data_IF_262109139710
#
_entry.id   IF_262109139710
#
_cell.length_a   1.000
_cell.length_b   1.000
_cell.length_c   1.000
_cell.angle_alpha   90.00
_cell.angle_beta   90.00
_cell.angle_gamma   90.00
#
_symmetry.space_group_name_H-M   'P 1'
#
loop_
_entity.id
_entity.type
_entity.pdbx_description
1 polymer ?
#
# COMPACT_ATOMS: atom_id res chain seq x y z
N UNK A 1 15.57 -0.35 -7.21
CA UNK A 1 15.04 -0.27 -8.94
C UNK A 1 13.57 -0.48 -8.35
N UNK A 2 12.59 0.40 -8.77
CA UNK A 2 11.14 0.84 -8.92
C UNK A 2 10.67 0.47 -10.26
N UNK A 3 9.50 -0.59 -9.97
CA UNK A 3 9.19 -0.82 -11.09
C UNK A 3 7.22 -0.74 -11.22
N UNK A 4 6.80 -0.74 -12.38
CA UNK A 4 5.54 -0.07 -12.65
C UNK A 4 4.88 -1.18 -13.87
N UNK A 5 3.82 -1.68 -13.50
CA UNK A 5 3.22 -2.53 -14.18
C UNK A 5 2.19 -1.33 -15.68
N UNK A 6 1.99 -2.34 -16.64
CA UNK A 6 1.39 -1.52 -17.81
C UNK A 6 -0.27 -1.22 -17.41
N UNK A 7 -0.79 -1.85 -16.64
CA UNK A 7 -2.07 -2.20 -16.06
C UNK A 7 -2.13 -0.14 -15.02
N UNK A 8 -0.68 -0.10 -14.44
CA UNK A 8 -1.17 1.09 -13.65
C UNK A 8 -0.52 2.31 -14.54
N UNK A 9 0.55 2.35 -15.58
CA UNK A 9 1.05 3.58 -16.47
C UNK A 9 -0.69 3.90 -17.52
N UNK A 10 -1.51 2.84 -17.35
CA UNK A 10 -2.97 3.13 -18.52
C UNK A 10 -3.80 3.99 -17.15
N UNK A 11 -3.71 4.31 -16.16
CA UNK A 11 -4.61 4.88 -15.45
C UNK A 11 -4.19 6.03 -15.04
N UNK A 12 -2.61 6.78 -16.14
CA UNK A 12 -2.16 7.39 -15.68
C UNK A 12 -2.74 8.98 -16.77
N UNK A 13 -3.22 9.92 -16.35
CA UNK A 13 -3.84 10.65 -17.33
C UNK A 13 -2.56 11.57 -17.96
N UNK A 14 -1.27 12.24 -17.55
CA UNK A 14 -0.07 12.97 -17.89
C UNK A 14 1.17 12.40 -17.00
N UNK A 15 2.31 13.60 -17.20
CA UNK A 15 3.48 13.12 -16.93
C UNK A 15 3.62 13.17 -15.40
N UNK A 16 3.11 13.75 -14.74
CA UNK A 16 3.09 14.47 -13.44
C UNK A 16 2.02 13.33 -12.32
N UNK A 17 0.72 12.69 -12.94
CA UNK A 17 0.91 11.60 -12.22
C UNK A 17 1.58 10.42 -12.54
N UNK A 18 2.45 9.78 -13.08
CA UNK A 18 3.16 9.06 -13.43
C UNK A 18 4.68 9.18 -12.43
N UNK A 19 5.19 10.38 -12.32
CA UNK A 19 6.46 11.11 -11.41
C UNK A 19 5.36 10.82 -10.16
N UNK A 20 4.02 11.05 -9.76
CA UNK A 20 3.49 10.91 -8.63
C UNK A 20 3.42 9.21 -8.20
N UNK A 21 3.44 8.48 -8.86
CA UNK A 21 3.66 6.83 -8.40
C UNK A 21 5.01 6.95 -8.37
N UNK A 22 5.54 7.39 -9.00
CA UNK A 22 7.08 6.63 -8.69
C UNK A 22 7.97 7.64 -7.79
N UNK A 23 7.36 8.97 -7.37
CA UNK A 23 7.99 9.29 -6.42
C UNK A 23 7.19 8.42 -4.77
N UNK A 24 5.70 8.44 -4.62
CA UNK A 24 5.19 7.39 -3.65
C UNK A 24 6.44 6.58 -3.33
N UNK A 25 7.13 5.88 -3.98
CA UNK A 25 7.61 4.57 -4.47
C UNK A 25 8.85 4.69 -3.51
N UNK A 26 9.82 6.09 -4.23
CA UNK A 26 10.66 5.98 -3.57
C UNK A 26 9.99 6.71 -1.86
N UNK A 27 8.82 7.81 -1.80
CA UNK A 27 8.86 7.59 -0.32
C UNK A 27 8.68 6.51 0.43
N UNK A 28 8.13 5.36 -0.20
CA UNK A 28 8.25 4.04 0.90
C UNK A 28 9.74 3.48 1.12
N UNK A 29 10.67 3.83 0.23
CA UNK A 29 12.12 3.47 -0.13
C UNK A 29 13.37 4.10 1.06
N UNK A 30 12.58 5.21 0.94
CA UNK A 30 13.31 6.43 2.07
C UNK A 30 12.81 6.38 3.22
N UNK A 31 11.48 6.51 3.75
CA UNK A 31 11.22 5.86 4.95
C UNK A 31 11.57 4.06 5.64
N UNK A 32 12.34 3.42 4.57
CA UNK A 32 12.55 2.33 4.98
C UNK A 32 11.18 1.21 5.27
N UNK A 33 10.00 1.93 4.54
CA UNK A 33 9.14 0.58 4.59
C UNK A 33 9.18 -0.76 4.42
N UNK A 34 9.69 -1.12 3.60
CA UNK A 34 10.41 -2.28 3.54
C UNK A 34 10.83 -3.14 4.53
N UNK A 35 12.01 -2.52 5.07
CA UNK A 35 12.50 -3.36 6.17
C UNK A 35 12.03 -3.08 7.41
N UNK A 36 11.38 -2.33 7.73
CA UNK A 36 10.39 -2.23 8.98
C UNK A 36 9.13 -3.43 8.55
N UNK A 37 8.46 -3.57 7.74
CA UNK A 37 7.73 -4.77 7.42
C UNK A 37 8.29 -6.35 7.55
N UNK A 38 9.73 -6.29 6.90
CA UNK A 38 10.61 -7.52 7.17
C UNK A 38 10.51 -7.80 8.70
N UNK A 39 10.69 -6.79 9.41
CA UNK A 39 10.90 -6.68 10.61
C UNK A 39 10.17 -7.62 11.76
N UNK A 40 8.79 -6.67 11.10
CA UNK A 40 7.59 -7.30 12.04
C UNK A 40 6.87 -8.28 11.73
N UNK A 41 6.73 -8.46 10.18
CA UNK A 41 7.06 -10.03 9.67
C UNK A 41 7.90 -11.21 10.72
N UNK A 42 8.87 -10.80 10.76
CA UNK A 42 9.76 -12.06 11.71
C UNK A 42 9.64 -11.87 12.98
N UNK A 43 8.81 -10.79 13.55
CA UNK A 43 8.36 -11.01 15.37
C UNK A 43 6.95 -11.17 15.20
N UNK A 44 6.23 -11.59 13.89
CA UNK A 44 4.99 -11.76 13.87
C UNK A 44 5.11 -13.49 14.00
N UNK A 45 6.09 -13.58 13.41
CA UNK A 45 6.41 -15.34 12.79
C UNK A 45 6.84 -15.78 13.99
N UNK A 46 7.70 -15.22 14.62
CA UNK A 46 8.22 -16.03 15.95
C UNK A 46 6.98 -15.65 17.22
N UNK A 47 6.06 -14.78 17.15
CA UNK A 47 4.80 -14.52 18.29
C UNK A 47 3.64 -15.49 17.42
N UNK A 48 3.87 -16.19 15.81
CA UNK A 48 2.74 -17.18 16.00
C UNK A 48 3.40 -18.44 16.24
N UNK A 49 4.81 -18.22 15.72
CA UNK A 49 5.14 -20.21 16.43
C UNK A 49 4.97 -20.01 17.75
N UNK A 50 5.57 -19.26 18.65
CA UNK A 50 5.44 -19.27 19.91
C UNK A 50 3.86 -19.32 20.38
N UNK A 51 3.12 -19.03 20.47
CA UNK A 51 1.48 -19.25 20.49
C UNK A 51 1.42 -20.24 19.50
N UNK A 52 1.66 -20.83 18.26
CA UNK A 52 1.48 -22.20 18.04
C UNK A 52 2.01 -23.34 19.23
N UNK A 53 3.20 -23.41 19.58
CA UNK A 53 3.37 -24.14 20.45
C UNK A 53 3.01 -23.70 21.72
N UNK A 54 2.55 -22.48 22.64
CA UNK A 54 1.45 -22.47 23.83
C UNK A 54 0.14 -23.43 23.16
N UNK A 55 -0.10 -23.26 22.65
CA UNK A 55 -1.99 -23.87 21.51
C UNK A 55 -1.43 -25.42 21.53
N UNK A 56 -0.23 -26.25 21.38
CA UNK A 56 0.00 -27.20 21.70
C UNK A 56 0.28 -27.69 22.71
N UNK A 57 0.78 -27.39 23.83
CA UNK A 57 1.03 -27.46 25.28
C UNK A 57 -0.46 -27.50 25.82
N UNK A 58 -1.26 -26.69 25.85
CA UNK A 58 -2.21 -25.83 26.37
C UNK A 58 -3.54 -27.29 26.02
N UNK A 59 -3.77 -27.40 25.06
CA UNK A 59 -4.63 -27.57 24.08
C UNK A 59 -4.95 -29.53 24.01
N UNK A 60 -3.50 -29.81 24.71
CA UNK A 60 -2.74 -31.70 23.72
C UNK A 60 -2.61 -31.49 22.26
N UNK A 61 -2.20 -32.70 21.91
CA UNK A 61 -2.51 -33.28 20.02
C UNK A 61 -3.97 -33.03 19.99
N UNK A 62 -4.96 -32.05 19.76
CA UNK A 62 -6.18 -32.28 19.55
C UNK A 62 -6.27 -31.24 18.10
N UNK A 63 -6.80 -31.65 17.56
CA UNK A 63 -7.27 -31.27 15.89
C UNK A 63 -7.76 -29.57 16.13
N UNK A 64 -8.04 -29.21 17.53
CA UNK A 64 -8.32 -28.13 17.77
C UNK A 64 -7.14 -27.09 17.84
N UNK A 65 -6.08 -27.44 18.82
CA UNK A 65 -4.87 -27.08 19.05
C UNK A 65 -4.56 -26.81 17.37
N UNK A 66 -3.94 -28.03 16.69
CA UNK A 66 -3.41 -27.82 15.62
C UNK A 66 -4.01 -27.16 14.41
N UNK A 67 -5.39 -26.70 14.29
CA UNK A 67 -6.12 -25.95 13.54
C UNK A 67 -5.90 -24.48 13.97
N UNK A 68 -5.88 -23.90 14.97
CA UNK A 68 -5.55 -22.95 15.61
C UNK A 68 -3.99 -22.29 15.59
N UNK A 69 -3.08 -23.08 15.54
CA UNK A 69 -2.02 -23.06 14.98
C UNK A 69 -1.16 -22.55 14.18
N UNK A 70 -2.01 -23.13 12.82
CA UNK A 70 -2.20 -23.25 11.82
C UNK A 70 -2.65 -21.52 11.25
N UNK A 71 -3.80 -21.42 12.01
CA UNK A 71 -4.81 -20.04 11.35
C UNK A 71 -3.30 -18.76 11.91
N UNK A 72 -2.83 -19.07 13.29
CA UNK A 72 -2.17 -17.95 13.86
C UNK A 72 -0.81 -18.00 12.58
N UNK A 73 -0.03 -19.75 12.30
CA UNK A 73 0.55 -18.97 11.10
C UNK A 73 0.36 -18.61 10.02
N UNK A 74 -0.77 -18.75 9.25
CA UNK A 74 -1.22 -18.03 7.74
C UNK A 74 -1.72 -16.72 8.42
N UNK A 75 -2.44 -16.37 9.43
CA UNK A 75 -3.11 -14.80 9.78
C UNK A 75 -1.66 -14.14 9.58
N UNK A 76 -0.88 -14.38 10.43
CA UNK A 76 0.62 -13.80 10.87
C UNK A 76 1.25 -13.66 9.36
N UNK A 77 0.72 -14.31 8.21
CA UNK A 77 1.21 -14.42 7.02
C UNK A 77 0.74 -12.96 5.88
N UNK A 78 -0.40 -13.09 5.59
CA UNK A 78 -1.35 -12.20 5.23
C UNK A 78 -1.66 -10.77 5.52
N UNK A 79 -1.02 -10.67 7.32
CA UNK A 79 -0.67 -9.36 7.52
C UNK A 79 0.60 -8.70 6.82
N UNK A 80 0.77 -9.50 6.12
CA UNK A 80 2.37 -8.64 5.85
C UNK A 80 2.61 -8.65 4.13
N UNK A 81 1.31 -8.96 3.18
CA UNK A 81 1.60 -8.35 2.09
C UNK A 81 1.15 -7.20 1.40
N UNK A 82 0.72 -6.41 2.89
CA UNK A 82 0.06 -4.84 2.05
C UNK A 82 0.65 -3.86 3.02
N UNK A 83 1.56 -2.98 2.74
CA UNK A 83 1.19 -1.65 3.76
C UNK A 83 0.25 -1.31 4.67
N UNK A 84 1.06 -0.80 5.96
CA UNK A 84 0.17 -0.66 6.82
C UNK A 84 -0.70 1.19 5.93
N UNK A 85 -1.85 1.49 6.80
CA UNK A 85 -1.97 2.86 6.38
C UNK A 85 -1.27 4.49 6.43
N UNK A 86 -0.58 3.81 7.64
CA UNK A 86 0.63 5.14 8.30
C UNK A 86 1.31 5.07 7.71
N UNK A 87 1.92 4.06 6.57
CA UNK A 87 3.18 3.93 5.89
C UNK A 87 2.68 4.55 4.49
N UNK A 88 1.41 3.99 4.28
CA UNK A 88 1.08 4.98 3.03
C UNK A 88 0.78 6.40 2.75
N UNK A 89 0.46 6.89 4.18
CA UNK A 89 0.15 8.44 4.57
C UNK A 89 1.48 9.12 4.53
N UNK A 90 2.71 8.21 5.22
CA UNK A 90 3.86 8.65 5.17
C UNK A 90 5.03 8.75 3.39
N UNK A 91 4.30 7.41 2.79
CA UNK A 91 4.53 7.51 1.09
C UNK A 91 4.23 8.91 0.53
N UNK A 92 3.00 8.81 0.79
CA UNK A 92 1.93 10.46 0.34
C UNK A 92 2.73 11.46 0.40
N UNK A 93 2.58 11.66 1.70
CA UNK A 93 4.09 13.01 2.52
C UNK A 93 5.25 13.24 1.81
N UNK A 94 5.71 12.01 1.43
CA UNK A 94 7.22 12.13 0.61
C UNK A 94 7.04 12.40 -0.88
N UNK A 95 6.05 11.84 -1.19
CA UNK A 95 5.96 11.76 -2.64
C UNK A 95 5.39 13.05 -3.05
N UNK A 96 4.36 13.84 -2.62
CA UNK A 96 4.00 14.99 -2.48
C UNK A 96 5.19 16.15 -2.81
N UNK A 97 5.75 15.73 -1.90
CA UNK A 97 6.88 16.99 -1.44
C UNK A 97 8.38 16.70 -2.84
N UNK A 98 8.42 15.67 -2.93
CA UNK A 98 9.01 15.24 -4.38
C UNK A 98 8.69 16.02 -5.70
N UNK A 99 7.37 15.26 -5.32
CA UNK A 99 7.07 16.37 -6.89
C UNK A 99 7.21 17.32 -7.33
N UNK A 100 6.78 18.51 -5.76
CA UNK A 100 7.48 19.79 -5.70
C UNK A 100 8.56 20.10 -6.09
N UNK A 101 9.06 19.46 -5.03
CA UNK A 101 10.84 20.07 -5.39
C UNK A 101 11.07 19.43 -6.92
N UNK A 102 10.14 18.26 -7.63
CA UNK A 102 11.22 18.29 -8.65
C UNK A 102 10.15 19.13 -9.92
N UNK A 103 9.67 19.97 -9.26
CA UNK A 103 9.36 20.74 -10.01
C UNK A 103 7.50 20.48 -11.18
N UNK A 104 7.34 19.52 -10.62
CA UNK A 104 5.93 19.19 -10.65
C UNK A 104 4.74 19.08 -10.14
N UNK A 105 3.77 19.24 -10.63
CA UNK A 105 2.28 19.45 -9.95
C UNK A 105 2.11 19.03 -8.74
N UNK A 106 2.44 19.34 -7.54
CA UNK A 106 1.92 18.43 -6.40
C UNK A 106 0.75 17.56 -6.46
N UNK A 107 -0.46 18.33 -7.18
CA UNK A 107 -1.76 17.83 -7.21
C UNK A 107 -1.83 16.43 -7.68
N UNK A 108 -1.06 16.33 -8.75
CA UNK A 108 -0.87 14.86 -9.40
C UNK A 108 -0.65 14.02 -8.58
N UNK A 109 -0.82 13.69 -7.16
CA UNK A 109 -0.61 12.58 -6.18
C UNK A 109 -1.98 12.53 -5.87
N UNK A 110 -2.61 13.60 -5.50
CA UNK A 110 -4.31 13.51 -5.45
C UNK A 110 -5.07 13.06 -6.76
N UNK A 111 -4.56 13.45 -7.90
CA UNK A 111 -5.20 13.24 -9.29
C UNK A 111 -5.48 11.42 -9.11
N UNK A 112 -3.85 10.91 -8.91
CA UNK A 112 -3.74 9.63 -9.43
C UNK A 112 -4.53 8.89 -8.40
N UNK A 113 -4.43 9.04 -6.89
CA UNK A 113 -5.03 8.66 -6.14
C UNK A 113 -6.88 8.37 -6.24
N UNK A 114 -7.32 9.61 -6.72
CA UNK A 114 -8.78 9.48 -7.55
C UNK A 114 -8.69 8.65 -8.56
N UNK A 115 -7.85 8.34 -9.30
CA UNK A 115 -7.90 7.47 -10.61
C UNK A 115 -7.98 5.58 -10.13
N UNK A 116 -6.92 5.50 -9.35
CA UNK A 116 -6.57 4.27 -8.99
C UNK A 116 -8.21 4.00 -8.04
N UNK A 117 -8.27 4.76 -6.96
CA UNK A 117 -9.69 4.83 -6.02
C UNK A 117 -11.38 4.05 -6.89
N UNK A 118 -11.32 4.68 -8.23
CA UNK A 118 -12.03 4.48 -9.46
C UNK A 118 -11.70 3.62 -9.74
N UNK A 119 -10.97 2.99 -9.84
CA UNK A 119 -10.25 1.81 -10.82
C UNK A 119 -10.85 0.73 -9.88
N UNK A 120 -10.40 0.48 -8.61
CA UNK A 120 -10.93 -0.10 -7.41
C UNK A 120 -12.35 -0.67 -7.21
N UNK A 121 -13.19 0.32 -7.12
CA UNK A 121 -14.69 0.71 -7.12
C UNK A 121 -15.22 -0.16 -8.61
N UNK A 122 -14.63 -0.15 -9.80
CA UNK A 122 -15.25 -0.76 -10.80
C UNK A 122 -14.79 -2.33 -10.67
N UNK A 123 -13.66 -2.06 -10.06
CA UNK A 123 -13.32 -3.28 -10.19
C UNK A 123 -14.28 -4.44 -9.07
N UNK A 124 -14.23 -3.68 -8.34
CA UNK A 124 -15.35 -4.41 -6.66
C UNK A 124 -16.63 -4.34 -7.73
N UNK A 125 -17.22 -3.69 -8.18
CA UNK A 125 -18.34 -3.79 -9.17
C UNK A 125 -18.28 -5.11 -10.29
N UNK A 126 -17.32 -5.41 -10.68
CA UNK A 126 -17.65 -5.77 -12.25
C UNK A 126 -17.15 -7.81 -11.32
N UNK A 127 -16.17 -7.90 -10.34
CA UNK A 127 -16.15 -8.87 -9.85
C UNK A 127 -16.58 -9.47 -8.63
N UNK A 128 -17.84 -8.77 -8.51
CA UNK A 128 -18.61 -9.20 -7.26
C UNK A 128 -17.55 -9.13 -5.50
N UNK A 129 -17.88 -9.27 -4.90
CA UNK A 129 -17.14 -9.25 -3.72
C UNK A 129 -16.09 -10.31 -3.10
N UNK A 130 -15.48 -10.93 -4.58
CA UNK A 130 -14.40 -12.08 -4.35
C UNK A 130 -13.25 -11.12 -4.93
N UNK A 131 -12.64 -10.32 -3.62
CA UNK A 131 -11.12 -10.32 -3.75
C UNK A 131 -10.15 -11.12 -4.55
N UNK A 132 -10.45 -12.03 -4.90
CA UNK A 132 -9.44 -13.10 -5.15
C UNK A 132 -8.55 -12.50 -6.41
N UNK A 133 -9.27 -11.72 -7.07
CA UNK A 133 -8.00 -11.05 -8.53
C UNK A 133 -8.57 -9.15 -8.22
N UNK A 134 -7.94 -8.79 -7.46
CA UNK A 134 -7.65 -7.68 -7.21
C UNK A 134 -6.11 -7.24 -7.89
N UNK A 135 -5.83 -6.15 -8.24
CA UNK A 135 -4.85 -5.47 -8.63
C UNK A 135 -3.67 -5.70 -8.12
N UNK A 136 -2.67 -5.75 -8.22
CA UNK A 136 -1.20 -6.46 -7.44
C UNK A 136 -1.29 -5.34 -6.48
N UNK A 137 -1.16 -3.56 -7.38
CA UNK A 137 -1.36 -2.47 -6.51
C UNK A 137 -2.38 -2.21 -5.36
N UNK A 138 -3.09 -2.81 -5.92
CA UNK A 138 -4.16 -2.37 -4.73
C UNK A 138 -4.75 -3.75 -3.58
N UNK A 139 -3.56 -4.30 -3.70
CA UNK A 139 -3.39 -5.74 -2.46
C UNK A 139 -2.22 -5.25 -1.70
N UNK A 140 -1.71 -4.33 -2.06
CA UNK A 140 0.11 -3.45 -1.76
C UNK A 140 -0.46 -2.66 -0.82
N UNK A 141 -1.18 -1.22 -1.47
CA UNK A 141 -1.47 -0.16 -1.39
C UNK A 141 -2.76 0.39 -1.12
N UNK A 142 -3.36 -0.11 -0.13
CA UNK A 142 -4.64 -0.07 0.19
C UNK A 142 -4.97 1.36 0.43
N UNK A 143 -6.89 1.41 0.49
CA UNK A 143 -7.22 2.39 0.53
C UNK A 143 -7.04 3.90 -0.18
N UNK A 144 -6.56 3.72 -1.34
CA UNK A 144 -6.34 5.16 -2.50
C UNK A 144 -7.63 5.98 -1.82
N UNK A 145 -9.12 5.76 -2.07
CA UNK A 145 -10.07 6.87 -1.55
C UNK A 145 -9.81 7.60 -0.84
N UNK A 146 -9.35 7.06 0.55
CA UNK A 146 -9.26 7.85 1.78
C UNK A 146 -7.72 8.77 1.90
N UNK A 147 -7.19 8.79 1.08
CA UNK A 147 -5.95 9.10 0.42
C UNK A 147 -5.72 10.49 -0.46
N UNK A 148 -6.85 10.60 -1.22
CA UNK A 148 -7.32 11.56 -2.05
C UNK A 148 -6.92 13.14 -1.29
N UNK A 149 -8.09 13.34 -0.57
CA UNK A 149 -8.49 14.61 0.36
C UNK A 149 -6.91 14.65 1.27
N UNK A 150 -7.03 13.90 1.78
CA UNK A 150 -5.19 14.52 2.44
C UNK A 150 -3.73 14.67 1.24
N UNK A 151 -3.83 13.62 0.25
CA UNK A 151 -3.18 14.52 -0.07
C UNK A 151 -2.78 15.68 -1.10
N UNK A 152 -4.59 15.89 -1.50
CA UNK A 152 -4.94 17.31 -1.75
C UNK A 152 -4.34 18.40 -0.94
N UNK A 153 -4.61 18.11 0.47
CA UNK A 153 -4.66 18.82 1.48
C UNK A 153 -2.89 19.54 1.47
N UNK A 154 -1.99 18.33 1.34
CA UNK A 154 -0.67 18.47 2.04
C UNK A 154 -0.59 19.63 -0.03
N UNK A 155 -0.63 19.13 -1.00
CA UNK A 155 -0.53 19.74 -2.08
C UNK A 155 -0.79 21.29 -2.42
N UNK A 156 -2.04 21.45 -1.21
CA UNK A 156 -2.50 22.97 -1.43
C UNK A 156 -1.30 24.13 -0.73
N UNK A 157 -0.86 23.39 0.19
CA UNK A 157 0.20 24.05 1.20
C UNK A 157 1.73 23.84 0.76
N UNK A 158 2.07 23.53 -1.08
CA UNK A 158 3.20 23.63 -1.66
C UNK A 158 3.42 24.32 -3.19
N UNK A 159 4.53 24.92 -2.91
CA UNK A 159 4.19 26.03 -4.29
C UNK A 159 3.88 25.07 -5.69
N UNK A 160 2.25 25.59 -5.92
CA UNK A 160 2.17 24.83 -7.38
C UNK A 160 3.30 24.88 -8.53
N UNK A 161 4.05 24.36 -9.60
CA UNK A 161 4.87 24.14 -10.66
C UNK A 161 4.22 23.67 -11.91
N UNK A 162 4.55 24.27 -12.71
CA UNK A 162 4.04 24.24 -14.23
C UNK A 162 4.36 23.26 -15.26
N UNK A 163 4.88 22.30 -14.49
CA UNK A 163 5.38 20.86 -15.69
C UNK A 163 4.60 19.96 -15.61
N UNK A 164 3.54 20.39 -15.84
CA UNK A 164 2.31 19.14 -16.34
C UNK A 164 3.13 19.36 -17.94
N UNK A 165 3.48 17.96 -18.13
CA UNK A 165 3.74 17.78 -19.79
C UNK A 165 2.78 16.58 -19.83
N UNK A 166 2.04 16.82 -20.80
CA UNK A 166 1.18 16.06 -21.30
C UNK A 166 1.67 15.43 -22.21
#
# INVERSE_FOLDING_TARGET
YVYTTRQLVTLMNNEAELAGVMWHEVGHVAARHAQRRQQTQQQNTLLGAAGAILSGILLGDSQLGSTLGRAALQGSQLLTLSFSRSQEEQADQLGVRYLSQAGYDPMAMSTVLESLARQSALDAQLQGRDNANLPEWASTHPDPASRVRDAATMAAGLPGTTLNRD
#
